data_IF_382382286799
#
_entry.id   IF_382382286799
#
_cell.length_a   1.000
_cell.length_b   1.000
_cell.length_c   1.000
_cell.angle_alpha   90.00
_cell.angle_beta   90.00
_cell.angle_gamma   90.00
#
_symmetry.space_group_name_H-M   'P 1'
#
loop_
_entity.id
_entity.type
_entity.pdbx_description
1 polymer ?
#
# COMPACT_ATOMS: atom_id res chain seq x y z
N UNK A 1 -5.59 0.46 9.76
CA UNK A 1 -3.66 0.11 9.45
C UNK A 1 -2.87 1.39 10.09
N UNK A 2 -1.56 1.06 9.66
CA UNK A 2 -0.75 2.26 9.91
C UNK A 2 0.01 2.86 8.34
N UNK A 3 -0.18 3.79 7.83
CA UNK A 3 0.51 4.34 6.62
C UNK A 3 1.16 5.40 6.61
N UNK A 4 2.40 5.45 6.28
CA UNK A 4 3.22 6.81 6.47
C UNK A 4 3.17 7.20 5.16
N UNK A 5 3.45 8.54 5.39
CA UNK A 5 3.65 9.66 4.60
C UNK A 5 3.94 9.09 3.18
N UNK A 6 4.01 10.01 2.07
CA UNK A 6 2.89 10.28 1.54
C UNK A 6 1.72 9.88 1.60
N UNK A 7 1.29 8.25 1.68
CA UNK A 7 -0.14 7.71 1.71
C UNK A 7 -1.23 7.99 2.84
N UNK A 8 -0.52 8.68 3.90
CA UNK A 8 -1.07 9.19 4.72
C UNK A 8 -0.48 10.66 5.40
N UNK A 9 -0.69 11.60 5.74
CA UNK A 9 -0.28 12.59 6.34
C UNK A 9 -0.77 12.64 7.69
N UNK A 10 0.16 12.95 8.65
CA UNK A 10 0.53 13.34 9.98
C UNK A 10 -0.67 14.78 10.98
N UNK A 11 -0.79 15.44 9.91
CA UNK A 11 -0.69 17.20 10.12
C UNK A 11 -2.28 17.13 10.29
N UNK A 12 -2.92 17.26 11.06
CA UNK A 12 -4.40 17.86 11.69
C UNK A 12 -4.65 19.21 10.89
N UNK A 13 -4.32 19.89 10.09
CA UNK A 13 -4.25 21.28 9.85
C UNK A 13 -3.89 21.02 8.22
N UNK A 14 -4.92 21.29 7.45
CA UNK A 14 -4.84 21.65 5.77
C UNK A 14 -3.71 22.10 5.09
N UNK A 15 -3.14 23.29 5.95
CA UNK A 15 -2.49 23.84 5.19
C UNK A 15 -0.94 22.94 5.35
N UNK A 16 -0.50 22.75 6.46
CA UNK A 16 0.31 22.23 6.72
C UNK A 16 0.78 20.82 5.97
N UNK A 17 -0.67 20.04 5.76
CA UNK A 17 -0.25 18.87 4.88
C UNK A 17 -0.32 19.44 3.47
N UNK A 18 -0.89 20.21 3.39
CA UNK A 18 -0.72 20.53 1.69
C UNK A 18 0.88 20.80 1.61
N UNK A 19 1.18 21.42 2.41
CA UNK A 19 2.92 22.18 2.47
C UNK A 19 3.96 20.57 2.24
N UNK A 20 3.40 19.94 2.77
CA UNK A 20 4.04 18.60 3.01
C UNK A 20 4.09 18.30 1.58
N UNK A 21 2.82 17.84 0.71
CA UNK A 21 2.27 17.25 -0.16
C UNK A 21 2.99 18.05 -1.50
N UNK A 22 3.15 19.23 -1.53
CA UNK A 22 4.01 20.89 -2.09
C UNK A 22 5.39 20.09 -2.32
N UNK A 23 5.86 20.07 -0.90
CA UNK A 23 7.30 19.19 -0.96
C UNK A 23 7.85 17.77 -1.54
N UNK A 24 6.80 16.85 -1.88
CA UNK A 24 7.45 15.70 -2.12
C UNK A 24 7.05 15.86 -3.26
N UNK A 25 5.83 16.82 -4.13
CA UNK A 25 5.74 16.92 -5.66
C UNK A 25 7.14 17.64 -5.96
N UNK A 26 7.80 18.92 -5.47
CA UNK A 26 9.14 19.04 -5.63
C UNK A 26 10.08 18.48 -5.93
N UNK A 27 10.20 17.05 -5.10
CA UNK A 27 11.14 16.20 -4.99
C UNK A 27 10.97 15.37 -5.76
N UNK A 28 9.55 14.99 -6.46
CA UNK A 28 9.51 13.84 -7.92
C UNK A 28 9.86 15.59 -8.67
N UNK A 29 9.53 16.35 -8.75
CA UNK A 29 9.84 16.86 -10.14
C UNK A 29 11.39 17.21 -10.35
N UNK A 30 12.54 17.44 -9.08
CA UNK A 30 13.74 17.63 -9.48
C UNK A 30 14.09 16.11 -9.78
N UNK A 31 13.68 14.92 -9.34
CA UNK A 31 14.15 13.53 -9.47
C UNK A 31 14.19 13.04 -10.56
N UNK A 32 15.31 12.58 -11.25
CA UNK A 32 15.37 12.64 -12.64
C UNK A 32 15.54 10.29 -12.54
N UNK A 33 15.77 9.84 -11.92
CA UNK A 33 15.73 8.29 -11.75
C UNK A 33 14.33 7.86 -10.28
N UNK A 34 13.58 7.48 -10.45
CA UNK A 34 12.56 7.44 -9.70
C UNK A 34 12.37 5.46 -9.14
N UNK A 35 12.43 5.21 -8.63
CA UNK A 35 12.49 3.35 -7.63
C UNK A 35 10.99 3.31 -7.20
N UNK A 36 10.05 2.89 -7.40
CA UNK A 36 8.69 2.21 -6.67
C UNK A 36 8.80 0.79 -6.43
N UNK A 37 8.69 0.17 -5.19
CA UNK A 37 9.08 -0.78 -4.49
C UNK A 37 7.40 -1.13 -3.96
N UNK A 38 7.08 -2.53 -5.63
CA UNK A 38 5.37 -2.52 -5.07
C UNK A 38 4.64 -2.86 -5.57
N UNK A 39 4.47 -3.22 -6.77
CA UNK A 39 3.57 -3.31 -8.04
C UNK A 39 1.95 -3.81 -7.28
N UNK A 40 1.53 -3.25 -6.06
CA UNK A 40 0.47 -3.10 -5.99
C UNK A 40 -0.54 -1.89 -6.82
N UNK A 41 -2.09 -1.76 -5.93
CA UNK A 41 -2.69 -0.81 -6.36
C UNK A 41 -1.92 0.78 -6.57
N UNK A 42 -1.40 1.13 -5.12
CA UNK A 42 -0.43 2.07 -4.79
C UNK A 42 0.83 2.75 -5.49
N UNK A 43 1.57 1.24 -5.75
CA UNK A 43 2.86 1.59 -6.91
C UNK A 43 2.31 1.85 -8.00
N UNK A 44 1.23 1.02 -8.88
CA UNK A 44 0.79 1.44 -10.07
C UNK A 44 0.41 2.78 -10.15
N UNK A 45 -0.78 3.39 -9.52
CA UNK A 45 -0.86 4.81 -9.38
C UNK A 45 0.05 5.55 -9.60
N UNK A 46 1.09 5.15 -8.31
CA UNK A 46 1.86 6.57 -8.42
C UNK A 46 3.37 6.76 -9.45
N UNK A 47 3.80 5.09 -10.21
CA UNK A 47 4.28 4.94 -11.41
C UNK A 47 3.41 6.25 -12.50
N UNK A 48 2.02 5.29 -13.13
CA UNK A 48 1.35 6.25 -13.83
C UNK A 48 1.35 7.64 -13.72
N UNK A 49 1.17 8.08 -12.55
CA UNK A 49 0.97 9.62 -12.21
C UNK A 49 2.16 10.24 -12.65
N UNK A 50 3.35 9.74 -12.07
CA UNK A 50 4.66 10.60 -12.35
C UNK A 50 5.06 10.29 -13.46
N UNK A 51 4.72 9.29 -14.13
CA UNK A 51 5.07 9.19 -15.76
C UNK A 51 3.81 9.97 -16.80
N UNK A 52 2.82 10.24 -16.06
CA UNK A 52 2.24 11.23 -17.43
C UNK A 52 2.17 12.44 -16.96
N UNK A 53 2.50 13.03 -15.90
CA UNK A 53 2.92 14.82 -15.77
C UNK A 53 4.31 14.75 -15.75
N UNK A 54 5.52 14.16 -15.62
CA UNK A 54 7.17 14.38 -16.32
C UNK A 54 7.26 12.83 -16.91
N UNK A 55 7.32 14.07 -18.59
CA UNK A 55 8.19 13.12 -19.31
C UNK A 55 9.00 12.26 -19.56
N UNK A 56 10.14 13.60 -19.10
CA UNK A 56 11.81 13.26 -18.70
C UNK A 56 12.26 12.14 -17.39
N UNK A 57 11.27 11.50 -16.77
CA UNK A 57 11.75 11.03 -15.71
C UNK A 57 12.09 9.19 -16.07
N UNK A 58 13.08 8.90 -15.61
CA UNK A 58 13.01 7.33 -15.81
C UNK A 58 12.27 6.58 -14.30
N UNK A 59 11.45 5.74 -14.65
CA UNK A 59 10.18 5.68 -13.45
C UNK A 59 11.36 3.77 -13.69
N UNK A 60 11.28 3.34 -12.59
CA UNK A 60 11.68 1.63 -12.64
C UNK A 60 10.50 1.10 -11.42
N UNK A 61 9.96 0.06 -11.69
CA UNK A 61 9.08 -0.56 -10.48
C UNK A 61 8.94 -1.75 -10.19
N UNK A 62 9.66 -2.01 -9.11
CA UNK A 62 9.66 -3.49 -8.85
C UNK A 62 8.69 -4.19 -7.91
N UNK A 63 8.54 -5.53 -8.46
CA UNK A 63 7.44 -6.30 -7.64
C UNK A 63 7.96 -7.66 -7.62
N UNK A 64 7.30 -8.39 -6.31
CA UNK A 64 7.95 -9.73 -6.21
C UNK A 64 7.34 -10.55 -6.64
N UNK A 65 6.01 -10.61 -7.41
CA UNK A 65 4.70 -11.62 -8.09
C UNK A 65 5.60 -11.12 -9.57
N UNK A 66 4.91 -12.53 -10.44
CA UNK A 66 4.94 -12.77 -11.45
C UNK A 66 3.63 -11.70 -12.39
N UNK A 67 2.89 -10.96 -11.90
CA UNK A 67 2.29 -9.86 -11.89
C UNK A 67 2.22 -8.80 -11.50
N UNK A 68 1.53 -7.88 -12.13
CA UNK A 68 0.87 -6.87 -11.15
C UNK A 68 -0.18 -6.91 -10.41
N UNK A 69 -0.58 -5.82 -9.53
CA UNK A 69 -1.66 -6.42 -8.71
C UNK A 69 -1.47 -8.01 -7.61
N UNK A 70 -2.69 -7.67 -7.02
CA UNK A 70 -2.58 -9.28 -6.38
C UNK A 70 -3.06 -10.33 -7.23
N UNK A 71 -2.73 -11.53 -7.20
CA UNK A 71 -3.30 -12.34 -8.24
C UNK A 71 -4.12 -12.86 -7.78
N UNK A 72 -5.22 -13.52 -9.32
CA UNK A 72 -6.36 -14.11 -9.19
C UNK A 72 -7.41 -13.34 -8.59
N UNK A 73 -7.25 -11.84 -8.97
CA UNK A 73 -8.41 -10.91 -8.44
C UNK A 73 -9.34 -10.62 -9.95
N UNK A 74 -8.44 -10.40 -11.05
CA UNK A 74 -8.79 -10.33 -12.22
C UNK A 74 -8.35 -11.11 -13.24
N UNK A 75 -9.02 -10.81 -14.77
CA UNK A 75 -8.57 -12.13 -15.35
C UNK A 75 -7.06 -11.88 -15.81
N UNK A 76 -6.83 -12.45 -16.49
CA UNK A 76 -5.49 -12.37 -17.23
C UNK A 76 -5.13 -11.36 -18.11
N UNK A 77 -6.33 -10.71 -18.84
CA UNK A 77 -6.47 -9.85 -19.76
C UNK A 77 -6.08 -7.93 -18.99
N UNK A 78 -6.54 -8.03 -17.75
CA UNK A 78 -6.77 -6.48 -17.02
C UNK A 78 -5.19 -6.33 -16.65
N UNK A 79 -4.44 -7.67 -16.50
CA UNK A 79 -2.82 -7.63 -15.98
C UNK A 79 -2.12 -7.08 -16.92
N UNK A 80 -2.50 -7.94 -18.04
CA UNK A 80 -1.77 -7.35 -19.64
C UNK A 80 -1.99 -5.86 -19.68
N UNK A 81 -3.01 -5.42 -19.58
CA UNK A 81 -3.66 -4.38 -19.94
C UNK A 81 -3.06 -3.37 -18.87
N UNK A 82 -2.67 -3.64 -17.86
CA UNK A 82 -2.26 -2.36 -16.68
C UNK A 82 -0.49 -2.45 -16.86
N UNK A 83 -0.08 -3.75 -17.06
CA UNK A 83 1.36 -4.14 -17.49
C UNK A 83 1.60 -2.85 -18.69
N UNK A 84 0.77 -3.41 -20.34
CA UNK A 84 0.98 -2.42 -21.36
C UNK A 84 0.86 -1.36 -20.65
N UNK A 85 -0.03 -0.57 -20.31
CA UNK A 85 -0.28 0.74 -20.28
C UNK A 85 0.85 1.86 -19.16
N UNK A 86 1.46 0.77 -18.76
CA UNK A 86 2.59 1.23 -17.87
C UNK A 86 4.10 1.69 -18.63
N UNK A 87 4.08 0.71 -19.40
CA UNK A 87 5.42 0.38 -20.47
C UNK A 87 5.01 1.66 -21.31
N UNK A 88 3.98 1.46 -21.78
CA UNK A 88 3.11 2.70 -22.78
C UNK A 88 4.07 4.12 -22.07
N UNK A 89 3.58 3.94 -21.21
CA UNK A 89 4.56 4.94 -20.47
C UNK A 89 6.00 5.38 -20.12
N UNK A 90 6.57 4.17 -20.54
CA UNK A 90 8.14 4.11 -20.47
C UNK A 90 8.39 3.68 -19.17
N UNK A 91 7.69 3.13 -17.83
CA UNK A 91 7.94 2.68 -16.89
C UNK A 91 8.73 1.26 -16.94
N UNK A 92 10.20 0.99 -16.68
CA UNK A 92 10.54 0.03 -16.67
C UNK A 92 9.97 -0.98 -15.21
N UNK A 93 9.60 -2.26 -15.71
CA UNK A 93 8.60 -2.92 -14.87
C UNK A 93 9.97 -4.45 -14.63
N UNK A 94 10.02 -4.46 -13.81
CA UNK A 94 10.84 -5.52 -12.59
C UNK A 94 9.97 -6.71 -11.76
N UNK A 95 9.50 -7.55 -12.11
CA UNK A 95 8.65 -8.84 -11.71
C UNK A 95 9.79 -10.04 -11.05
N UNK A 96 9.07 -10.92 -10.28
CA UNK A 96 9.83 -11.74 -9.68
C UNK A 96 11.05 -11.82 -8.98
N UNK A 97 11.54 -10.13 -8.50
CA UNK A 97 12.72 -9.89 -7.72
C UNK A 97 12.43 -8.91 -6.50
N UNK A 98 12.78 -8.73 -5.56
CA UNK A 98 12.85 -8.29 -3.81
C UNK A 98 13.88 -7.35 -3.63
N UNK A 99 13.87 -6.09 -3.75
CA UNK A 99 14.67 -5.16 -2.88
C UNK A 99 14.95 -5.61 -1.64
N UNK A 100 15.51 -5.69 -0.71
CA UNK A 100 15.94 -5.98 0.44
C UNK A 100 15.29 -4.63 1.46
N UNK A 101 13.89 -4.04 1.83
CA UNK A 101 13.59 -2.62 2.11
C UNK A 101 13.87 -2.87 3.71
N UNK A 102 13.99 -3.58 4.22
CA UNK A 102 14.95 -3.59 5.53
C UNK A 102 16.06 -3.00 5.61
N UNK A 103 16.64 -3.16 4.61
CA UNK A 103 18.59 -2.51 4.55
C UNK A 103 18.16 -1.51 4.10
N UNK A 104 17.35 -1.19 3.54
CA UNK A 104 17.00 0.87 2.66
C UNK A 104 16.26 1.46 3.73
N UNK A 105 14.70 1.05 4.69
CA UNK A 105 13.71 1.77 5.17
C UNK A 105 13.59 1.37 6.51
N UNK A 106 14.76 0.37 7.23
CA UNK A 106 14.57 0.56 8.71
C UNK A 106 15.13 2.15 9.46
N UNK A 107 14.38 2.00 9.99
CA UNK A 107 14.47 3.66 10.75
C UNK A 107 14.03 4.60 10.28
N UNK A 108 13.26 4.61 8.68
CA UNK A 108 12.54 5.31 8.07
C UNK A 108 11.42 5.68 8.39
N UNK A 109 10.72 6.59 8.46
CA UNK A 109 9.57 7.08 9.71
C UNK A 109 8.73 7.36 7.98
N UNK A 110 9.22 7.71 7.29
CA UNK A 110 8.77 8.05 5.61
C UNK A 110 8.60 6.54 4.75
N UNK A 111 7.47 6.81 3.84
CA UNK A 111 7.44 5.52 3.02
C UNK A 111 8.52 5.97 1.54
N UNK A 112 9.34 7.11 1.77
CA UNK A 112 10.31 7.09 0.12
C UNK A 112 11.59 8.27 0.90
N UNK A 113 12.12 8.09 0.32
CA UNK A 113 13.84 8.28 0.87
C UNK A 113 14.60 8.97 -0.63
N UNK A 114 15.31 9.89 -0.21
CA UNK A 114 15.49 10.79 -1.23
C UNK A 114 17.37 10.85 -1.26
N UNK A 115 17.98 11.17 -2.28
CA UNK A 115 18.91 10.91 -2.76
C UNK A 115 19.90 9.61 -3.44
N UNK A 116 20.73 9.79 -4.34
CA UNK A 116 21.20 8.76 -5.36
C UNK A 116 21.94 7.80 -4.55
N UNK A 117 21.28 6.37 -4.98
CA UNK A 117 21.12 5.06 -4.61
C UNK A 117 21.34 4.25 -5.61
N UNK A 118 22.20 3.08 -5.12
CA UNK A 118 22.13 1.55 -5.89
C UNK A 118 21.39 1.11 -4.97
N UNK A 119 20.64 0.07 -5.38
CA UNK A 119 19.40 -0.84 -5.06
C UNK A 119 19.70 -2.19 -5.74
N UNK A 120 19.66 -3.55 -4.73
CA UNK A 120 20.26 -4.71 -5.04
C UNK A 120 18.91 -5.66 -5.40
N UNK A 121 18.85 -6.36 -6.31
CA UNK A 121 17.41 -7.37 -5.69
C UNK A 121 17.99 -8.63 -5.16
N UNK A 122 16.99 -9.43 -4.92
CA UNK A 122 17.43 -10.76 -4.24
C UNK A 122 17.93 -11.57 -5.52
N UNK A 123 17.69 -10.97 -6.61
CA UNK A 123 18.75 -11.64 -8.12
C UNK A 123 19.69 -11.06 -8.84
N UNK A 124 20.07 -10.00 -7.96
CA UNK A 124 21.01 -9.15 -8.21
C UNK A 124 20.74 -8.17 -9.55
N UNK A 125 19.99 -7.93 -9.62
CA UNK A 125 19.63 -6.63 -10.55
C UNK A 125 20.00 -5.61 -10.17
N UNK A 126 20.75 -4.82 -10.44
CA UNK A 126 21.09 -3.45 -10.14
C UNK A 126 20.13 -2.25 -10.94
N UNK A 127 20.02 -1.19 -9.65
CA UNK A 127 19.40 -0.31 -9.94
C UNK A 127 19.68 0.69 -9.09
N UNK A 128 19.78 1.81 -9.89
CA UNK A 128 20.28 3.40 -9.46
C UNK A 128 18.81 3.96 -9.18
N UNK A 129 18.61 4.89 -8.37
CA UNK A 129 17.48 5.62 -7.98
C UNK A 129 18.08 7.01 -7.26
N UNK A 130 17.60 8.14 -7.55
CA UNK A 130 17.22 9.13 -6.71
C UNK A 130 16.14 9.74 -5.98
N UNK A 131 15.18 9.55 -6.35
CA UNK A 131 14.24 9.43 -5.29
C UNK A 131 13.48 7.89 -5.35
N UNK A 132 12.75 6.93 -4.34
CA UNK A 132 12.82 5.60 -4.41
C UNK A 132 11.21 5.71 -3.26
N UNK A 133 10.26 5.34 -3.53
CA UNK A 133 8.62 5.23 -2.87
C UNK A 133 8.59 3.85 -2.45
N UNK A 134 8.20 3.42 -0.87
CA UNK A 134 7.98 1.82 -0.28
C UNK A 134 6.54 1.87 -0.69
N UNK A 135 5.87 0.79 -1.30
CA UNK A 135 4.53 0.87 -2.17
C UNK A 135 4.41 -0.66 -1.76
N UNK A 136 4.47 -1.41 -0.44
CA UNK A 136 4.53 -2.97 0.06
C UNK A 136 3.82 -2.90 0.52
N UNK A 137 2.38 -2.20 0.96
CA UNK A 137 1.35 -2.01 1.10
C UNK A 137 1.39 -1.65 3.13
N UNK A 138 0.42 -2.23 4.51
CA UNK A 138 0.43 -1.37 5.31
C UNK A 138 0.99 -2.50 6.32
N UNK A 139 1.11 -1.99 7.47
CA UNK A 139 0.97 -2.67 8.88
C UNK A 139 -0.45 -2.63 9.18
N UNK A 140 -1.06 -3.96 9.57
CA UNK A 140 -2.01 -3.57 10.37
C UNK A 140 -2.09 -3.03 11.97
N UNK A 141 -2.82 -2.36 12.19
CA UNK A 141 -2.94 -1.86 13.21
C UNK A 141 -3.85 -2.25 14.80
N UNK A 142 -3.08 -3.74 14.91
CA UNK A 142 -3.81 -4.18 16.36
C UNK A 142 -2.99 -4.13 17.18
N UNK A 143 -1.68 -3.63 17.55
CA UNK A 143 -1.08 -3.52 18.96
C UNK A 143 -2.43 -3.20 20.06
N UNK A 144 -3.34 -2.30 20.30
CA UNK A 144 -3.54 -1.48 21.12
C UNK A 144 -5.18 -3.35 21.75
N UNK A 145 -5.01 -4.08 20.31
CA UNK A 145 -6.22 -5.23 21.01
C UNK A 145 -5.54 -6.08 21.29
N UNK A 146 -4.33 -6.35 21.51
CA UNK A 146 -3.32 -7.27 21.85
C UNK A 146 -4.02 -7.97 23.00
N UNK A 147 -4.13 -7.19 23.99
CA UNK A 147 -4.05 -7.45 25.75
C UNK A 147 -5.49 -8.49 25.58
N UNK A 148 -6.83 -8.34 24.55
CA UNK A 148 -7.80 -8.47 24.81
C UNK A 148 -8.24 -9.74 23.68
N UNK A 149 -7.64 -9.42 22.82
CA UNK A 149 -8.00 -10.14 21.56
C UNK A 149 -6.93 -11.20 20.76
N UNK A 150 -5.82 -11.42 21.31
CA UNK A 150 -5.19 -12.36 20.77
C UNK A 150 -5.26 -13.29 20.50
N UNK A 151 -6.12 -14.43 21.00
CA UNK A 151 -6.54 -15.58 20.61
C UNK A 151 -7.34 -15.10 18.87
N UNK A 152 -7.77 -14.18 18.88
CA UNK A 152 -9.08 -14.15 17.91
C UNK A 152 -8.16 -13.41 16.60
N UNK A 153 -6.57 -13.24 16.49
CA UNK A 153 -5.86 -13.04 15.22
C UNK A 153 -5.92 -14.33 14.45
N UNK A 154 -6.17 -13.91 13.14
CA UNK A 154 -5.36 -14.83 12.48
C UNK A 154 -3.84 -14.73 11.84
N UNK A 155 -3.07 -15.86 11.20
CA UNK A 155 -1.81 -15.34 10.86
C UNK A 155 -1.16 -13.80 10.35
N UNK A 156 -2.13 -13.02 10.00
CA UNK A 156 -1.63 -11.81 8.91
C UNK A 156 -2.09 -10.68 10.52
N UNK A 157 -2.57 -11.43 11.82
CA UNK A 157 -2.53 -10.16 13.00
C UNK A 157 -4.08 -9.61 12.43
N UNK A 158 -5.43 -9.52 12.00
CA UNK A 158 -6.57 -9.92 11.48
C UNK A 158 -7.65 -10.18 12.37
N UNK A 159 -8.58 -9.74 12.98
CA UNK A 159 -9.78 -10.38 13.93
C UNK A 159 -10.09 -11.05 12.76
N UNK A 160 -10.72 -12.20 13.37
CA UNK A 160 -11.63 -13.24 12.93
C UNK A 160 -12.99 -13.06 13.04
N UNK A 161 -13.69 -12.76 11.93
CA UNK A 161 -15.18 -12.70 12.17
C UNK A 161 -15.93 -13.69 10.85
N UNK A 162 -17.46 -13.79 11.94
CA UNK A 162 -18.44 -14.15 11.30
C UNK A 162 -19.06 -13.37 9.95
N UNK A 163 -20.12 -14.03 9.39
CA UNK A 163 -20.91 -13.02 8.38
C UNK A 163 -21.59 -11.83 8.65
N UNK A 164 -21.73 -11.89 9.68
CA UNK A 164 -22.30 -10.53 10.73
C UNK A 164 -20.72 -9.77 11.05
N UNK A 165 -19.88 -9.73 10.83
CA UNK A 165 -18.68 -9.30 11.20
C UNK A 165 -18.52 -8.87 12.42
N UNK A 166 -18.98 -9.62 13.54
CA UNK A 166 -18.89 -9.90 14.54
C UNK A 166 -17.33 -10.84 15.04
N UNK A 167 -16.57 -10.51 16.21
CA UNK A 167 -15.54 -11.07 16.12
C UNK A 167 -16.35 -12.40 16.98
N UNK A 168 -14.48 -13.62 16.44
CA UNK A 168 -15.41 -14.46 16.63
C UNK A 168 -15.31 -14.63 18.62
N UNK A 169 -16.87 -15.47 18.80
CA UNK A 169 -16.36 -15.61 20.18
C UNK A 169 -17.34 -14.71 20.66
N UNK A 170 -17.82 -13.44 20.07
CA UNK A 170 -18.50 -12.46 20.60
C UNK A 170 -19.79 -12.32 19.71
N UNK A 171 -20.87 -11.50 20.42
CA UNK A 171 -22.22 -11.68 19.96
C UNK A 171 -22.70 -9.92 19.40
N UNK A 172 -21.48 -8.99 20.43
CA UNK A 172 -21.64 -7.58 20.66
C UNK A 172 -20.45 -6.65 20.61
N UNK A 173 -19.15 -7.59 19.60
CA UNK A 173 -18.15 -6.93 19.11
C UNK A 173 -17.99 -7.36 18.10
N UNK A 174 -17.40 -6.48 17.22
CA UNK A 174 -17.41 -6.51 15.76
C UNK A 174 -16.21 -5.56 15.19
N UNK A 175 -15.90 -6.49 13.98
CA UNK A 175 -14.92 -5.48 13.40
C UNK A 175 -14.63 -5.33 12.17
N UNK A 176 -14.73 -4.73 11.45
CA UNK A 176 -14.50 -3.47 10.60
C UNK A 176 -13.65 -2.99 9.65
N UNK A 177 -13.14 -2.90 8.49
CA UNK A 177 -11.87 -2.20 7.89
C UNK A 177 -10.83 -3.16 7.99
N UNK A 178 -10.12 -2.51 7.95
CA UNK A 178 -8.39 -3.15 7.85
C UNK A 178 -8.33 -4.39 8.84
N UNK A 179 -8.83 -3.54 10.09
CA UNK A 179 -8.41 -4.84 11.09
C UNK A 179 -10.02 -6.39 10.93
N UNK A 180 -10.05 -6.01 10.16
CA UNK A 180 -11.37 -7.29 9.79
C UNK A 180 -10.58 -8.39 9.15
N UNK A 181 -10.79 -9.52 9.48
CA UNK A 181 -10.21 -10.64 8.53
C UNK A 181 -11.02 -10.39 7.37
N UNK A 182 -12.24 -10.43 6.82
CA UNK A 182 -12.73 -10.46 6.07
C UNK A 182 -12.73 -9.17 4.80
N UNK A 183 -12.74 -9.34 3.34
CA UNK A 183 -13.07 -8.63 2.69
C UNK A 183 -11.70 -8.24 2.02
N UNK A 184 -11.90 -7.21 0.95
CA UNK A 184 -10.51 -6.59 0.22
C UNK A 184 -10.23 -5.72 1.00
N UNK A 185 -9.20 -4.84 1.41
CA UNK A 185 -8.69 -3.75 2.09
C UNK A 185 -8.76 -2.86 1.71
N UNK A 186 -10.12 -1.83 1.13
CA UNK A 186 -10.49 -0.79 0.73
C UNK A 186 -11.30 -0.18 1.72
N UNK A 187 -10.92 0.88 1.49
CA UNK A 187 -12.04 2.48 2.18
C UNK A 187 -13.22 3.01 1.90
N UNK A 188 -13.40 1.95 0.70
CA UNK A 188 -15.15 2.16 0.52
C UNK A 188 -15.71 0.29 0.84
N UNK A 189 -15.10 -0.64 0.65
CA UNK A 189 -15.62 -1.53 1.36
C UNK A 189 -15.63 -1.40 3.16
N UNK A 190 -14.74 -0.52 3.54
CA UNK A 190 -15.03 -0.02 4.67
C UNK A 190 -15.99 0.98 5.43
N UNK A 191 -16.43 1.67 5.12
CA UNK A 191 -17.29 2.46 5.02
C UNK A 191 -18.69 1.78 4.51
N UNK A 192 -18.81 0.79 3.61
CA UNK A 192 -20.22 -0.43 3.56
C UNK A 192 -20.52 -1.28 4.76
N UNK A 193 -19.33 -1.92 5.51
CA UNK A 193 -19.64 -3.10 6.73
C UNK A 193 -19.80 -2.14 7.69
N UNK A 194 -18.95 -0.58 7.67
CA UNK A 194 -19.36 0.32 8.80
C UNK A 194 -21.56 0.66 9.00
N UNK A 195 -21.96 1.00 7.51
CA UNK A 195 -23.09 1.06 7.19
C UNK A 195 -24.28 -0.33 7.78
N UNK A 196 -23.69 -1.37 7.41
CA UNK A 196 -24.26 -2.89 7.26
C UNK A 196 -24.07 -2.70 9.26
N UNK A 197 -23.39 -2.99 9.90
CA UNK A 197 -22.91 -3.32 10.96
C UNK A 197 -24.01 -1.93 12.13
N UNK A 198 -23.87 -0.89 11.39
CA UNK A 198 -24.95 0.24 12.18
C UNK A 198 -26.27 -0.42 12.05
N UNK A 199 -27.05 -1.16 10.83
CA UNK A 199 -28.18 -1.51 10.83
C UNK A 199 -28.12 -2.50 11.55
N UNK A 200 -27.83 -3.52 11.82
CA UNK A 200 -27.35 -4.89 12.68
C UNK A 200 -27.46 -4.66 14.47
N UNK A 201 -26.41 -3.93 14.20
CA UNK A 201 -26.41 -3.61 15.95
C UNK A 201 -28.30 -3.05 17.15
N UNK A 202 -28.25 -2.74 16.84
CA UNK A 202 -29.87 -3.04 17.00
C UNK A 202 -30.77 -3.91 17.36
N UNK A 203 -30.50 -4.85 16.33
CA UNK A 203 -31.00 -6.16 15.81
C UNK A 203 -30.46 -7.65 17.02
N UNK A 204 -29.74 -7.06 17.34
CA UNK A 204 -28.85 -7.89 18.73
C UNK A 204 -29.09 -7.78 19.76
N UNK A 205 -30.12 -8.22 20.34
CA UNK A 205 -30.38 -8.14 22.15
C UNK A 205 -29.46 -9.41 22.79
#
# INVERSE_FOLDING_TARGET
SSYAFPGKVAEHHSIDAYTKYEQIHNKIEHAKHTLVIGGGSVGIELCGEIATDFKDKHITLVHTQSCLLHPNVFNSQMYKRIQSQLEDLSVKIILNEKVDVQQYFNGNELNYIIGERMYETNKKTQITADLTFLCTGTKINNKSLNSTFKQHFNSEGRLNVNNYLQVDGYKNIFAIGDISSKESKMAFLAGRQAEFVAKLIPLIQ
#
